data_IF_954644897587
#
_entry.id   IF_954644897587
#
_cell.length_a   1.000
_cell.length_b   1.000
_cell.length_c   1.000
_cell.angle_alpha   90.00
_cell.angle_beta   90.00
_cell.angle_gamma   90.00
#
_symmetry.space_group_name_H-M   'P 1'
#
loop_
_entity.id
_entity.type
_entity.pdbx_description
1 polymer ?
#
# COMPACT_ATOMS: atom_id res chain seq x y z
N UNK A 1 -23.21 1.86 24.30
CA UNK A 1 -22.46 2.98 23.38
C UNK A 1 -20.75 2.16 24.34
N UNK A 2 -20.46 2.53 25.23
CA UNK A 2 -19.12 2.55 25.88
C UNK A 2 -18.59 0.90 25.65
N UNK A 3 -19.94 -0.28 26.55
CA UNK A 3 -19.93 -1.24 26.13
C UNK A 3 -19.66 -2.06 24.92
N UNK A 4 -20.22 -2.11 24.00
CA UNK A 4 -19.81 -2.16 22.21
C UNK A 4 -18.40 -1.59 21.87
N UNK A 5 -18.02 -0.42 22.14
CA UNK A 5 -16.60 -0.10 21.95
C UNK A 5 -15.55 -1.34 22.20
N UNK A 6 -16.01 -1.37 23.98
CA UNK A 6 -14.92 -2.37 23.53
C UNK A 6 -15.18 -4.06 23.47
N UNK A 7 -16.28 -4.23 23.22
CA UNK A 7 -16.57 -5.35 22.09
C UNK A 7 -16.09 -5.78 21.20
N UNK A 8 -16.31 -4.41 20.44
CA UNK A 8 -15.81 -4.67 19.62
C UNK A 8 -14.00 -4.19 18.71
N UNK A 9 -13.76 -3.55 19.76
CA UNK A 9 -12.45 -3.79 19.73
C UNK A 9 -11.59 -4.53 19.69
N UNK A 10 -12.32 -6.26 20.25
CA UNK A 10 -11.50 -7.32 20.13
C UNK A 10 -11.36 -8.12 19.00
N UNK A 11 -12.62 -7.36 18.03
CA UNK A 11 -12.70 -8.43 17.10
C UNK A 11 -12.53 -7.74 15.91
N UNK A 12 -11.56 -6.58 16.16
CA UNK A 12 -11.38 -5.33 14.88
C UNK A 12 -10.15 -4.66 15.67
N UNK A 13 -9.23 -4.57 16.19
CA UNK A 13 -8.07 -4.09 16.72
C UNK A 13 -7.56 -3.10 15.89
N UNK A 14 -7.74 -2.09 16.22
CA UNK A 14 -7.81 -0.55 15.22
C UNK A 14 -6.32 -0.03 15.46
N UNK A 15 -5.64 0.19 14.67
CA UNK A 15 -4.11 0.88 14.59
C UNK A 15 -3.79 1.42 15.90
N UNK A 16 -4.82 2.20 16.01
CA UNK A 16 -4.07 3.34 17.20
C UNK A 16 -4.39 2.27 18.62
N UNK A 17 -5.32 1.44 19.08
CA UNK A 17 -5.37 0.40 19.84
C UNK A 17 -4.37 -0.65 20.29
N UNK A 18 -3.61 -1.21 19.15
CA UNK A 18 -2.22 -1.79 19.02
C UNK A 18 -1.03 -0.71 19.22
N UNK A 19 -1.22 0.40 19.10
CA UNK A 19 -0.44 1.19 19.40
C UNK A 19 -0.08 1.56 20.76
N UNK A 20 -1.05 2.11 21.47
CA UNK A 20 -1.82 1.64 23.32
C UNK A 20 -1.46 0.65 23.88
N UNK A 21 -1.55 -0.97 23.14
CA UNK A 21 -1.01 -2.02 24.33
C UNK A 21 0.53 -2.11 24.04
N UNK A 22 1.23 -1.29 22.71
CA UNK A 22 2.72 -1.51 22.47
C UNK A 22 3.20 -0.78 23.49
N UNK A 23 2.56 0.44 24.12
CA UNK A 23 2.73 1.60 24.72
C UNK A 23 2.51 0.86 26.23
N UNK A 24 1.47 0.20 26.56
CA UNK A 24 1.52 -0.25 27.95
C UNK A 24 2.62 -1.03 28.23
N UNK A 25 2.59 -2.28 27.31
CA UNK A 25 3.74 -3.00 27.16
C UNK A 25 4.74 -2.65 27.40
N UNK A 26 5.12 -1.84 26.42
CA UNK A 26 6.53 -0.43 26.69
C UNK A 26 6.61 -0.59 28.22
N UNK A 27 5.66 0.40 28.55
CA UNK A 27 5.49 0.73 30.35
C UNK A 27 5.53 -0.63 31.24
N UNK A 28 5.08 -1.55 31.57
CA UNK A 28 4.97 -3.05 32.36
C UNK A 28 6.52 -3.30 32.19
N UNK A 29 6.96 -3.50 30.82
CA UNK A 29 8.50 -4.14 30.52
C UNK A 29 9.57 -3.33 30.29
N UNK A 30 9.38 -1.90 30.17
CA UNK A 30 10.40 -1.19 29.96
C UNK A 30 11.42 -1.67 28.59
N UNK A 31 12.40 -1.76 28.56
CA UNK A 31 13.67 -2.00 27.81
C UNK A 31 13.74 -3.51 27.50
N UNK A 32 12.95 -4.39 28.69
CA UNK A 32 12.84 -5.63 28.29
C UNK A 32 11.63 -5.99 27.29
N UNK A 33 10.93 -5.40 26.98
CA UNK A 33 10.06 -6.14 25.53
C UNK A 33 10.71 -7.06 24.38
N UNK A 34 11.47 -5.90 23.81
CA UNK A 34 12.65 -6.43 22.82
C UNK A 34 13.41 -7.49 23.12
N UNK A 35 13.96 -7.53 24.33
CA UNK A 35 14.52 -8.48 24.55
C UNK A 35 13.68 -9.95 24.78
N UNK A 36 12.43 -10.19 25.16
CA UNK A 36 11.34 -11.16 25.24
C UNK A 36 10.81 -11.21 23.97
N UNK A 37 10.64 -10.39 22.73
CA UNK A 37 10.04 -11.02 21.82
C UNK A 37 11.19 -11.40 20.85
N UNK A 38 12.89 -10.99 21.22
CA UNK A 38 13.65 -11.58 20.19
C UNK A 38 13.74 -13.15 20.70
N UNK A 39 13.39 -13.60 22.06
CA UNK A 39 13.38 -14.81 22.59
C UNK A 39 12.24 -15.69 21.82
N UNK A 40 11.19 -15.06 22.02
CA UNK A 40 9.74 -15.72 21.02
C UNK A 40 10.28 -15.71 19.74
N UNK A 41 10.56 -14.72 18.79
CA UNK A 41 11.30 -14.89 17.89
C UNK A 41 12.27 -15.98 17.28
N UNK A 42 13.18 -16.47 18.29
CA UNK A 42 14.13 -17.55 17.56
C UNK A 42 13.02 -19.00 17.91
N UNK A 43 11.97 -18.78 19.10
CA UNK A 43 11.35 -20.29 18.89
C UNK A 43 10.32 -19.91 17.71
N UNK A 44 10.38 -18.85 17.13
CA UNK A 44 9.12 -18.85 15.48
C UNK A 44 9.74 -19.23 14.65
N UNK A 45 11.17 -18.91 14.65
CA UNK A 45 12.53 -18.83 13.62
C UNK A 45 12.89 -20.16 13.35
N UNK A 46 13.26 -20.91 15.10
CA UNK A 46 13.03 -22.81 14.44
C UNK A 46 11.84 -23.89 13.77
N UNK A 47 10.82 -23.19 14.51
CA UNK A 47 9.80 -23.43 13.83
C UNK A 47 9.48 -23.61 12.30
N UNK A 48 9.74 -22.25 11.57
CA UNK A 48 9.58 -21.59 10.19
C UNK A 48 10.61 -22.73 9.68
N UNK A 49 11.96 -22.99 10.35
CA UNK A 49 12.87 -24.07 10.02
C UNK A 49 12.71 -25.28 10.12
N UNK A 50 12.34 -25.85 11.14
CA UNK A 50 11.46 -27.09 10.86
C UNK A 50 10.70 -27.30 9.93
N UNK A 51 9.55 -26.64 9.92
CA UNK A 51 8.45 -26.69 8.74
C UNK A 51 8.87 -26.24 7.52
N UNK A 52 9.82 -25.72 7.01
CA UNK A 52 10.74 -25.55 5.84
C UNK A 52 11.25 -26.81 5.48
N UNK A 53 11.77 -27.65 6.13
CA UNK A 53 12.48 -28.72 5.77
C UNK A 53 11.13 -29.53 5.77
N UNK A 54 10.38 -29.79 6.74
CA UNK A 54 9.15 -30.37 6.18
C UNK A 54 8.59 -30.46 4.81
N UNK A 55 8.58 -28.90 4.33
CA UNK A 55 7.99 -28.55 2.90
C UNK A 55 8.82 -29.29 1.78
N UNK A 56 10.06 -29.43 1.91
CA UNK A 56 11.64 -29.99 1.03
C UNK A 56 11.14 -31.61 1.17
N UNK A 57 11.00 -31.91 2.37
CA UNK A 57 10.88 -34.02 2.08
C UNK A 57 9.40 -33.93 1.68
N UNK A 58 8.23 -33.32 1.75
CA UNK A 58 7.10 -33.47 1.31
C UNK A 58 6.76 -33.47 -0.38
N UNK A 59 7.55 -32.26 -1.04
CA UNK A 59 7.64 -31.62 -2.70
C UNK A 59 8.06 -33.37 -3.07
N UNK A 60 9.56 -33.42 -2.38
CA UNK A 60 10.71 -34.28 -2.56
C UNK A 60 9.72 -35.81 -2.68
N UNK A 61 8.87 -36.41 -1.34
CA UNK A 61 8.06 -37.43 -1.21
C UNK A 61 7.09 -37.41 -2.21
N UNK A 62 6.67 -35.97 -2.88
CA UNK A 62 5.58 -36.07 -3.93
C UNK A 62 6.11 -36.44 -5.17
N UNK A 63 7.29 -36.10 -5.44
CA UNK A 63 7.92 -36.50 -6.49
C UNK A 63 8.96 -37.69 -6.66
N UNK A 64 8.97 -38.53 -5.50
CA UNK A 64 9.53 -39.71 -4.92
C UNK A 64 8.32 -40.60 -5.20
N UNK A 65 6.78 -40.94 -5.28
CA UNK A 65 5.54 -41.24 -5.58
C UNK A 65 6.22 -42.20 -6.90
N UNK A 66 6.69 -43.00 -7.38
CA UNK A 66 7.37 -43.85 -8.45
C UNK A 66 6.18 -43.53 -9.34
N UNK A 67 6.47 -43.17 -10.85
CA UNK A 67 5.18 -43.07 -11.71
C UNK A 67 5.00 -44.29 -11.93
N UNK A 68 3.91 -45.01 -11.10
CA UNK A 68 3.37 -45.69 -11.22
C UNK A 68 1.35 -45.62 -12.06
N UNK A 69 1.59 -44.32 -11.92
CA UNK A 69 0.72 -43.89 -12.45
C UNK A 69 1.15 -43.73 -14.03
N UNK A 70 1.43 -44.66 -14.63
CA UNK A 70 1.74 -44.71 -15.94
C UNK A 70 0.11 -43.78 -16.31
N UNK A 71 0.93 -42.85 -17.13
CA UNK A 71 -0.04 -42.11 -18.47
C UNK A 71 -0.58 -43.70 -18.93
N UNK A 72 -1.47 -43.60 -19.12
CA UNK A 72 -2.69 -44.59 -19.06
C UNK A 72 -3.25 -43.28 -20.41
N UNK A 73 -2.69 -43.16 -21.57
CA UNK A 73 -2.81 -42.38 -22.74
C UNK A 73 -4.22 -43.18 -23.06
N UNK A 74 -4.96 -42.66 -22.22
CA UNK A 74 -6.30 -42.22 -23.27
C UNK A 74 -6.39 -41.53 -23.59
N UNK A 75 -6.01 -41.33 -25.21
CA UNK A 75 -6.52 -40.64 -26.68
C UNK A 75 -7.71 -40.04 -26.27
N UNK A 76 -6.97 -38.99 -25.81
CA UNK A 76 -7.85 -37.54 -25.82
C UNK A 76 -7.92 -36.98 -27.18
N UNK A 77 -9.05 -37.04 -27.52
CA UNK A 77 -9.57 -36.57 -28.93
C UNK A 77 -9.52 -34.96 -28.72
N UNK A 78 -8.68 -34.50 -29.24
CA UNK A 78 -8.44 -33.05 -28.98
C UNK A 78 -9.55 -32.19 -29.89
N UNK A 79 -10.16 -31.88 -29.18
CA UNK A 79 -10.84 -30.40 -30.07
C UNK A 79 -9.72 -29.62 -30.15
N UNK A 80 -9.89 -29.26 -31.55
CA UNK A 80 -9.24 -28.04 -32.01
C UNK A 80 -10.05 -26.57 -30.96
N UNK A 81 -8.47 -26.48 -30.04
CA UNK A 81 -9.02 -25.42 -29.09
C UNK A 81 -8.54 -23.79 -30.19
N UNK A 82 -10.01 -23.54 -30.78
CA UNK A 82 -9.99 -22.00 -31.19
C UNK A 82 -10.37 -20.77 -30.04
N UNK A 83 -9.31 -21.02 -29.60
CA UNK A 83 -8.83 -19.54 -28.53
C UNK A 83 -9.47 -18.46 -29.01
N UNK A 84 -9.84 -17.70 -28.24
CA UNK A 84 -9.88 -15.88 -28.57
C UNK A 84 -8.94 -15.28 -28.98
N UNK A 85 -8.77 -15.30 -30.71
CA UNK A 85 -7.60 -14.24 -30.88
C UNK A 85 -7.80 -13.14 -29.98
N UNK A 86 -6.89 -12.63 -29.01
CA UNK A 86 -6.42 -11.51 -28.57
C UNK A 86 -5.83 -10.51 -29.35
N UNK A 87 -6.80 -9.67 -29.92
CA UNK A 87 -6.40 -8.97 -30.94
C UNK A 87 -5.04 -7.65 -29.67
N UNK A 88 -3.78 -7.82 -29.63
CA UNK A 88 -2.92 -6.82 -28.88
C UNK A 88 -3.47 -5.59 -29.22
N UNK A 89 -3.70 -4.43 -28.20
CA UNK A 89 -3.67 -3.24 -27.99
C UNK A 89 -2.77 -2.53 -28.55
N UNK A 90 -3.12 -1.79 -29.58
CA UNK A 90 -1.77 -0.86 -30.24
C UNK A 90 -1.33 -0.02 -29.46
N UNK A 91 -0.09 -0.23 -28.66
CA UNK A 91 0.59 0.66 -28.05
C UNK A 91 1.39 1.88 -29.06
N UNK A 92 1.71 1.50 -30.33
CA UNK A 92 2.22 2.90 -31.09
C UNK A 92 1.52 3.80 -30.96
N UNK A 93 0.83 4.56 -30.11
CA UNK A 93 0.39 5.56 -29.94
C UNK A 93 0.87 6.93 -29.00
N UNK A 94 1.48 6.65 -28.19
CA UNK A 94 1.85 7.29 -26.70
C UNK A 94 3.26 7.60 -26.72
N UNK A 95 4.54 8.00 -28.27
CA UNK A 95 5.14 8.59 -27.66
C UNK A 95 5.45 9.65 -28.44
N UNK A 96 6.48 11.32 -27.97
CA UNK A 96 6.05 12.66 -28.68
C UNK A 96 5.09 13.50 -27.79
N UNK A 97 4.73 13.51 -26.40
CA UNK A 97 4.91 15.16 -25.62
C UNK A 97 5.23 14.95 -24.75
N UNK A 98 6.63 14.26 -24.62
CA UNK A 98 7.57 14.69 -24.00
C UNK A 98 8.57 14.73 -24.38
N UNK A 99 8.90 16.36 -24.69
CA UNK A 99 10.25 17.09 -25.16
C UNK A 99 9.83 18.13 -25.68
N UNK A 100 9.45 19.14 -24.65
CA UNK A 100 8.96 20.63 -25.15
C UNK A 100 8.82 21.41 -23.78
N UNK A 101 9.01 21.16 -22.61
CA UNK A 101 8.71 22.10 -21.70
C UNK A 101 10.05 21.32 -20.76
N UNK A 102 11.18 21.37 -21.08
CA UNK A 102 12.53 21.53 -20.39
C UNK A 102 12.88 22.85 -20.72
N UNK A 103 12.33 23.94 -20.86
CA UNK A 103 13.26 25.52 -20.90
C UNK A 103 12.46 26.12 -19.75
N UNK A 104 13.10 26.77 -18.79
CA UNK A 104 12.73 27.89 -17.75
C UNK A 104 11.88 27.26 -16.54
N UNK A 105 13.13 26.59 -16.12
CA UNK A 105 13.19 26.78 -14.58
C UNK A 105 14.23 27.80 -14.01
N UNK A 106 13.60 28.83 -13.75
CA UNK A 106 14.31 29.89 -13.16
C UNK A 106 14.98 29.41 -11.79
N UNK A 107 16.28 29.46 -11.51
CA UNK A 107 17.20 28.83 -10.29
C UNK A 107 17.13 30.06 -9.76
N UNK A 108 16.67 29.41 -7.99
CA UNK A 108 16.43 30.58 -6.90
C UNK A 108 17.60 30.47 -6.29
N UNK A 109 18.31 31.15 -6.44
CA UNK A 109 19.90 31.52 -6.22
C UNK A 109 19.93 32.95 -6.51
N UNK A 110 19.46 33.84 -6.02
CA UNK A 110 19.77 35.49 -5.04
C UNK A 110 18.92 36.25 -5.52
N UNK A 111 19.39 37.30 -4.24
CA UNK A 111 18.68 38.59 -3.91
C UNK A 111 17.87 38.89 -3.01
N UNK A 112 18.25 39.55 -1.70
CA UNK A 112 17.62 39.94 -0.90
C UNK A 112 17.34 41.30 -1.43
N UNK A 113 16.45 41.76 -0.46
CA UNK A 113 16.89 43.47 -0.28
C UNK A 113 15.54 44.56 -1.45
N UNK A 114 14.11 44.50 -0.12
CA UNK A 114 13.69 45.74 0.05
C UNK A 114 12.44 46.64 -1.38
N UNK A 115 11.68 46.98 -0.52
CA UNK A 115 10.65 48.24 -0.19
C UNK A 115 9.88 48.72 -1.46
N UNK A 116 8.63 48.71 -1.58
CA UNK A 116 7.76 49.82 -1.68
C UNK A 116 6.76 49.93 -2.04
N UNK A 117 5.41 50.15 -1.21
CA UNK A 117 4.02 50.49 -1.28
C UNK A 117 4.35 52.01 -1.72
N UNK A 118 3.77 52.11 -3.71
CA UNK A 118 3.57 53.58 -4.09
C UNK A 118 1.47 52.25 -4.44
N UNK A 119 0.26 52.89 -4.12
CA UNK A 119 -0.60 54.25 -4.34
C UNK A 119 -1.20 54.37 -5.52
N UNK A 120 -2.48 54.45 -5.59
CA UNK A 120 -3.44 54.96 -6.44
C UNK A 120 -3.77 54.08 -7.73
N UNK A 121 -5.22 54.03 -8.01
CA UNK A 121 -6.39 54.79 -7.51
C UNK A 121 -7.75 54.28 -8.47
N UNK A 122 -8.87 54.83 -7.84
CA UNK A 122 -9.95 55.66 -8.50
C UNK A 122 -11.08 54.66 -9.06
N UNK A 123 -11.83 54.04 -9.04
CA UNK A 123 -13.39 54.94 -8.50
C UNK A 123 -14.59 53.66 -8.79
N UNK A 124 -15.47 54.68 -7.87
CA UNK A 124 -16.93 53.92 -7.89
C UNK A 124 -17.64 53.01 -8.83
N UNK A 125 -18.58 52.66 -8.78
CA UNK A 125 -20.02 52.58 -8.16
C UNK A 125 -20.75 52.10 -6.85
N UNK A 126 -21.07 52.41 -5.94
CA UNK A 126 -22.44 52.05 -5.42
C UNK A 126 -23.66 52.53 -5.98
N UNK A 127 -24.72 51.89 -5.50
CA UNK A 127 -25.85 52.28 -5.00
C UNK A 127 -26.93 52.15 -4.27
N UNK A 128 -26.58 52.17 -2.81
CA UNK A 128 -27.49 51.68 -1.91
C UNK A 128 -29.38 51.85 -2.35
N UNK A 129 -29.63 51.05 -1.86
CA UNK A 129 -30.61 50.92 -0.42
C UNK A 129 -31.53 49.34 -0.88
N UNK A 130 -32.06 48.90 0.18
CA UNK A 130 -32.96 49.06 1.12
C UNK A 130 -33.31 47.78 2.45
N UNK A 131 -33.17 48.32 3.60
CA UNK A 131 -33.95 47.35 4.20
C UNK A 131 -35.54 46.46 4.16
N UNK A 132 -35.83 45.09 4.61
CA UNK A 132 -36.90 44.79 4.10
C UNK A 132 -37.33 45.17 5.86
N UNK A 133 -38.64 45.60 6.00
CA UNK A 133 -39.14 45.92 7.47
C UNK A 133 -40.52 45.66 7.49
N UNK A 134 -40.16 44.69 8.67
CA UNK A 134 -41.84 43.75 9.13
C UNK A 134 -41.58 42.07 9.65
#
# INVERSE_FOLDING_TARGET
MFQTCLLLGFLSPSPSEMLLLVLIALLLYGGDLPKVARSWGKSLAELRKGLSGIQNEFNEAIYEVPRQISYHESEYNNPQYDGPTYSEPDYSGRESVVNSTLDSVPSPADESTVVQTPSLDIVDDTPVTRPEST
#
